data_IF_877204611567
#
_entry.id   IF_877204611567
#
_cell.length_a   1.000
_cell.length_b   1.000
_cell.length_c   1.000
_cell.angle_alpha   90.00
_cell.angle_beta   90.00
_cell.angle_gamma   90.00
#
_symmetry.space_group_name_H-M   'P 1'
#
loop_
_entity.id
_entity.type
_entity.pdbx_description
1 polymer ?
#
# COMPACT_ATOMS: atom_id res chain seq x y z
N UNK A 1 13.39 13.23 -32.20
CA UNK A 1 12.31 13.80 -32.59
C UNK A 1 12.77 16.08 -31.42
N UNK A 2 11.97 17.00 -32.03
CA UNK A 2 12.48 17.54 -31.24
C UNK A 2 11.69 17.92 -29.51
N UNK A 3 11.87 18.40 -28.45
CA UNK A 3 11.49 18.34 -27.08
C UNK A 3 10.37 18.62 -27.29
N UNK A 4 9.97 19.25 -27.83
CA UNK A 4 8.63 20.46 -27.69
C UNK A 4 7.10 19.29 -28.75
N UNK A 5 8.31 18.97 -29.60
CA UNK A 5 7.30 18.25 -30.53
C UNK A 5 6.87 16.86 -29.78
N UNK A 6 7.80 16.06 -29.14
CA UNK A 6 7.66 15.04 -28.40
C UNK A 6 6.43 14.99 -27.32
N UNK A 7 6.85 16.29 -26.70
CA UNK A 7 5.64 16.93 -25.28
C UNK A 7 4.58 16.51 -26.11
N UNK A 8 4.04 17.68 -27.10
CA UNK A 8 2.83 17.72 -27.76
C UNK A 8 2.05 16.37 -28.28
N UNK A 9 2.99 15.79 -29.13
CA UNK A 9 2.28 13.97 -29.50
C UNK A 9 2.09 13.32 -28.19
N UNK A 10 2.63 13.60 -27.09
CA UNK A 10 2.66 12.49 -26.52
C UNK A 10 1.35 12.74 -25.27
N UNK A 11 0.68 14.50 -25.51
CA UNK A 11 -0.07 15.11 -25.31
C UNK A 11 -1.44 14.57 -25.50
N UNK A 12 -0.90 15.01 -26.67
CA UNK A 12 -2.61 14.37 -27.54
C UNK A 12 -2.41 12.59 -27.76
N UNK A 13 -1.60 11.88 -27.74
CA UNK A 13 -1.83 10.62 -27.23
C UNK A 13 -2.79 10.37 -26.28
N UNK A 14 -2.55 11.25 -25.08
CA UNK A 14 -2.99 11.06 -23.27
C UNK A 14 -4.58 11.50 -23.42
N UNK A 15 -5.02 12.56 -24.55
CA UNK A 15 -5.98 13.02 -25.25
C UNK A 15 -6.49 12.00 -25.30
N UNK A 16 -5.83 11.36 -25.97
CA UNK A 16 -6.98 10.85 -27.60
C UNK A 16 -7.50 9.10 -26.22
N UNK A 17 -6.70 9.13 -25.01
CA UNK A 17 -6.90 7.57 -24.25
C UNK A 17 -5.98 6.76 -24.96
N UNK A 18 -5.08 7.12 -26.25
CA UNK A 18 -4.12 5.90 -26.18
C UNK A 18 -3.01 5.82 -25.65
N UNK A 19 -2.89 5.85 -24.31
CA UNK A 19 -2.27 6.13 -22.68
C UNK A 19 -1.11 4.90 -23.47
N UNK A 20 -1.15 3.98 -23.60
CA UNK A 20 -0.14 2.50 -23.84
C UNK A 20 1.00 2.98 -25.31
N UNK A 21 0.56 4.24 -26.04
CA UNK A 21 1.29 4.36 -26.94
C UNK A 21 2.23 5.63 -26.75
N UNK A 22 1.54 5.91 -25.73
CA UNK A 22 2.36 7.25 -25.28
C UNK A 22 3.44 6.69 -24.27
N UNK A 23 3.47 5.61 -23.67
CA UNK A 23 4.26 5.11 -22.69
C UNK A 23 5.41 4.24 -24.01
N UNK A 24 4.72 3.61 -24.66
CA UNK A 24 5.70 3.06 -25.43
C UNK A 24 7.11 3.91 -26.37
N UNK A 25 5.93 5.11 -26.79
CA UNK A 25 6.77 6.62 -27.43
C UNK A 25 8.03 6.87 -26.65
N UNK A 26 7.42 7.53 -25.40
CA UNK A 26 8.19 7.66 -24.61
C UNK A 26 9.69 6.99 -24.30
N UNK A 27 9.62 5.52 -23.98
CA UNK A 27 10.21 3.94 -23.26
C UNK A 27 11.44 4.63 -24.78
N UNK A 28 10.68 4.86 -26.03
CA UNK A 28 11.51 4.54 -26.98
C UNK A 28 12.74 5.68 -26.90
N UNK A 29 11.91 6.70 -27.17
CA UNK A 29 12.78 8.03 -26.97
C UNK A 29 14.11 8.57 -26.01
N UNK A 30 13.44 7.84 -25.21
CA UNK A 30 14.29 8.20 -23.44
C UNK A 30 15.54 7.28 -23.76
N UNK A 31 15.27 5.79 -23.87
CA UNK A 31 16.00 4.57 -23.55
C UNK A 31 17.42 4.78 -23.98
N UNK A 32 17.74 5.53 -24.96
CA UNK A 32 19.43 6.08 -25.12
C UNK A 32 19.65 6.91 -24.13
N UNK A 33 19.21 7.50 -23.44
CA UNK A 33 19.43 8.78 -23.01
C UNK A 33 19.73 8.70 -21.81
N UNK A 34 21.56 8.76 -20.66
CA UNK A 34 22.00 8.43 -19.81
C UNK A 34 20.99 9.25 -18.77
N UNK A 35 20.87 10.65 -18.59
CA UNK A 35 20.05 12.28 -18.57
C UNK A 35 18.85 11.79 -17.91
N UNK A 36 17.99 11.19 -18.68
CA UNK A 36 16.40 10.84 -18.36
C UNK A 36 16.20 9.61 -18.05
N UNK A 37 17.69 8.51 -17.05
CA UNK A 37 17.14 7.44 -16.61
C UNK A 37 16.15 7.08 -15.56
N UNK A 38 16.29 8.37 -14.83
CA UNK A 38 14.86 8.67 -13.60
C UNK A 38 14.04 8.33 -14.28
N UNK A 39 13.88 9.28 -15.35
CA UNK A 39 12.32 9.55 -15.69
C UNK A 39 11.77 8.67 -16.57
N UNK A 40 12.23 7.77 -17.01
CA UNK A 40 12.04 6.67 -17.90
C UNK A 40 11.74 5.66 -16.66
N UNK A 41 12.57 5.42 -15.64
CA UNK A 41 12.19 4.10 -14.92
C UNK A 41 10.79 4.14 -13.98
N UNK A 42 10.37 6.00 -14.08
CA UNK A 42 8.95 6.10 -13.35
C UNK A 42 7.96 5.93 -14.82
N UNK A 43 8.43 6.27 -16.33
CA UNK A 43 7.22 5.74 -17.14
C UNK A 43 7.24 4.28 -17.20
N UNK A 44 8.12 3.48 -17.46
CA UNK A 44 7.93 2.29 -17.28
C UNK A 44 7.64 1.68 -15.96
N UNK A 45 7.70 2.03 -14.70
CA UNK A 45 6.41 2.10 -13.56
C UNK A 45 5.15 1.84 -13.79
N UNK A 46 4.70 3.28 -14.41
CA UNK A 46 3.43 3.87 -15.00
C UNK A 46 2.86 2.47 -16.63
N UNK A 47 3.58 2.31 -16.87
CA UNK A 47 3.39 1.31 -18.21
C UNK A 47 2.93 0.36 -17.39
N UNK A 48 3.54 -0.32 -16.43
CA UNK A 48 3.27 -1.41 -15.78
C UNK A 48 2.30 -1.69 -15.21
N UNK A 49 1.96 -0.66 -14.15
CA UNK A 49 0.51 -0.19 -13.78
C UNK A 49 -0.70 -0.28 -15.07
N UNK A 50 -0.30 0.70 -15.81
CA UNK A 50 -1.52 0.97 -16.71
C UNK A 50 -1.97 -1.01 -17.01
N UNK A 51 -0.98 -1.34 -17.82
CA UNK A 51 -0.88 -2.73 -18.39
C UNK A 51 -1.77 -3.54 -17.15
N UNK A 52 -1.31 -3.49 -16.32
CA UNK A 52 -1.82 -4.21 -15.04
C UNK A 52 -3.15 -4.19 -14.54
N UNK A 53 -3.32 -2.97 -14.77
CA UNK A 53 -4.99 -2.40 -14.40
C UNK A 53 -5.64 -2.69 -15.34
N UNK A 54 -5.39 -2.67 -16.99
CA UNK A 54 -6.26 -3.22 -18.13
C UNK A 54 -6.26 -4.63 -18.11
N UNK A 55 -5.34 -5.75 -17.89
CA UNK A 55 -5.72 -6.99 -17.50
C UNK A 55 -6.18 -7.19 -16.61
N UNK A 56 -6.08 -6.66 -15.28
CA UNK A 56 -7.12 -6.80 -14.02
C UNK A 56 -8.42 -6.39 -14.71
N UNK A 57 -9.40 -5.48 -14.92
CA UNK A 57 -10.31 -5.08 -15.58
C UNK A 57 -11.15 -6.01 -16.98
N UNK A 58 -10.05 -6.34 -17.88
CA UNK A 58 -10.44 -7.36 -18.49
C UNK A 58 -10.74 -8.83 -18.19
N UNK A 59 -10.47 -9.12 -17.27
CA UNK A 59 -10.20 -10.16 -16.55
C UNK A 59 -11.07 -10.28 -15.16
N UNK A 60 -12.06 -9.35 -15.27
CA UNK A 60 -13.30 -9.05 -13.98
C UNK A 60 -12.22 -9.02 -12.73
N UNK A 61 -11.16 -8.46 -12.90
CA UNK A 61 -10.67 -8.42 -10.85
C UNK A 61 -11.21 -7.53 -10.70
N UNK A 62 -11.39 -6.38 -11.29
CA UNK A 62 -11.28 -4.84 -10.64
C UNK A 62 -12.93 -4.27 -11.44
N UNK A 63 -13.45 -3.67 -10.67
CA UNK A 63 -14.90 -2.81 -11.76
C UNK A 63 -14.32 -1.60 -12.55
N UNK A 64 -15.11 -1.40 -13.96
CA UNK A 64 -15.09 -0.55 -14.77
C UNK A 64 -14.89 0.75 -14.05
N UNK A 65 -15.25 1.33 -12.96
CA UNK A 65 -15.34 2.43 -11.69
C UNK A 65 -14.16 2.29 -11.62
N UNK A 66 -13.31 1.34 -10.48
CA UNK A 66 -12.24 1.25 -10.10
C UNK A 66 -11.04 1.39 -11.33
N UNK A 67 -10.93 0.75 -12.20
CA UNK A 67 -10.22 0.86 -13.08
C UNK A 67 -9.73 2.37 -13.61
N UNK A 68 -11.41 3.12 -13.79
CA UNK A 68 -11.10 4.01 -14.10
C UNK A 68 -10.82 5.34 -13.40
N UNK A 69 -10.83 5.48 -12.18
CA UNK A 69 -9.93 5.66 -11.26
C UNK A 69 -8.36 5.35 -11.37
N UNK A 70 -7.84 4.42 -11.50
CA UNK A 70 -6.77 4.02 -11.36
C UNK A 70 -6.24 4.38 -12.97
N UNK A 71 -6.43 4.25 -14.12
CA UNK A 71 -6.26 5.15 -15.59
C UNK A 71 -6.18 6.68 -15.19
N UNK A 72 -7.21 7.23 -14.25
CA UNK A 72 -6.83 8.94 -14.54
C UNK A 72 -5.53 9.01 -13.36
N UNK A 73 -5.41 8.03 -12.30
CA UNK A 73 -4.06 8.27 -11.33
C UNK A 73 -3.19 7.77 -12.13
N UNK A 74 -2.94 6.80 -13.34
CA UNK A 74 -1.82 7.07 -14.54
C UNK A 74 -1.54 8.24 -15.35
N UNK A 75 -2.93 8.99 -15.47
CA UNK A 75 -2.58 9.92 -16.32
C UNK A 75 -1.55 11.26 -15.38
N UNK A 76 -2.49 11.31 -14.11
CA UNK A 76 -1.66 12.61 -13.55
C UNK A 76 -0.39 12.11 -13.11
N UNK A 77 0.16 10.73 -13.03
CA UNK A 77 1.57 10.59 -12.86
C UNK A 77 2.07 10.89 -14.40
N UNK A 78 1.44 10.63 -15.31
CA UNK A 78 2.29 10.71 -16.65
C UNK A 78 2.68 11.93 -16.88
N UNK A 79 1.27 12.92 -16.65
CA UNK A 79 1.69 14.29 -17.21
C UNK A 79 2.43 15.40 -15.95
N UNK A 80 2.44 14.68 -14.65
CA UNK A 80 3.61 15.07 -13.68
C UNK A 80 5.27 14.61 -14.47
N UNK A 81 5.47 13.65 -14.87
CA UNK A 81 6.55 12.96 -15.36
C UNK A 81 7.00 13.64 -16.67
N UNK A 82 6.13 13.85 -17.57
CA UNK A 82 6.00 14.81 -18.71
C UNK A 82 6.64 16.20 -18.03
N UNK A 83 5.63 17.30 -16.82
CA UNK A 83 6.22 18.49 -16.87
C UNK A 83 7.67 18.52 -16.42
N UNK A 84 7.88 17.15 -15.28
CA UNK A 84 9.67 17.57 -15.11
C UNK A 84 10.19 17.47 -16.11
N UNK A 85 10.47 16.61 -17.00
CA UNK A 85 10.95 16.45 -18.11
C UNK A 85 11.10 17.89 -19.17
N UNK A 86 9.31 18.76 -18.89
CA UNK A 86 9.50 20.01 -19.60
C UNK A 86 10.66 20.76 -19.07
N UNK A 87 10.23 20.49 -17.38
CA UNK A 87 11.36 22.42 -16.82
C UNK A 87 12.45 21.51 -16.83
N UNK A 88 13.36 20.27 -17.17
CA UNK A 88 14.61 20.31 -17.07
C UNK A 88 14.84 19.24 -15.50
N UNK A 89 13.69 19.32 -15.13
CA UNK A 89 14.10 18.66 -13.63
C UNK A 89 14.02 17.51 -13.94
N UNK A 90 15.46 16.71 -13.88
CA UNK A 90 15.48 15.11 -14.40
C UNK A 90 15.91 14.49 -13.09
N UNK A 91 15.83 14.95 -11.70
CA UNK A 91 15.69 14.39 -10.63
C UNK A 91 14.54 14.80 -9.56
N UNK A 92 13.21 14.36 -9.95
CA UNK A 92 11.99 14.71 -9.60
C UNK A 92 12.37 14.19 -7.80
N UNK A 93 12.80 15.65 -6.94
CA UNK A 93 12.45 15.45 -5.27
C UNK A 93 10.94 14.75 -5.26
N UNK A 94 10.56 13.96 -5.25
CA UNK A 94 9.33 13.28 -4.85
C UNK A 94 8.70 12.04 -5.80
N UNK A 95 9.24 11.47 -6.47
CA UNK A 95 8.58 10.39 -6.98
C UNK A 95 9.87 9.01 -6.65
N UNK A 96 10.87 9.36 -5.96
CA UNK A 96 12.13 8.28 -5.96
C UNK A 96 11.69 7.91 -4.79
N UNK A 97 11.34 8.76 -3.42
CA UNK A 97 10.62 8.63 -2.45
C UNK A 97 9.71 7.38 -1.39
N UNK A 98 10.23 6.75 -1.93
CA UNK A 98 9.34 5.33 -1.46
C UNK A 98 10.40 5.54 0.05
N UNK A 99 9.29 6.18 1.14
CA UNK A 99 10.07 5.93 2.47
C UNK A 99 10.64 5.06 2.69
N UNK A 100 11.96 4.87 3.09
CA UNK A 100 12.98 3.66 3.70
C UNK A 100 11.71 3.37 5.07
N UNK A 101 11.29 2.64 4.73
CA UNK A 101 11.19 1.15 6.19
C UNK A 101 11.76 1.19 7.00
N UNK A 102 11.49 1.80 8.17
CA UNK A 102 12.47 2.31 9.43
C UNK A 102 13.08 1.09 9.41
N UNK A 103 13.98 1.02 9.57
CA UNK A 103 15.09 -0.45 9.25
C UNK A 103 14.85 -1.29 10.67
N UNK A 104 13.89 -1.86 11.14
CA UNK A 104 13.42 -2.57 12.13
C UNK A 104 14.79 -3.52 12.41
N UNK A 105 15.56 -2.36 12.99
CA UNK A 105 16.56 -3.89 13.63
C UNK A 105 15.63 -4.84 15.04
N UNK A 106 14.21 -4.66 14.79
CA UNK A 106 13.55 -6.07 15.19
C UNK A 106 14.30 -7.54 15.36
N UNK A 107 14.99 -7.77 13.71
CA UNK A 107 15.68 -9.06 13.46
C UNK A 107 17.25 -9.21 14.84
N UNK A 108 17.69 -8.20 15.05
CA UNK A 108 18.46 -8.67 15.66
C UNK A 108 18.10 -9.05 17.36
N UNK A 109 17.11 -8.67 17.63
CA UNK A 109 15.71 -9.13 18.79
C UNK A 109 16.15 -10.79 18.44
N UNK A 110 15.51 -11.20 16.99
CA UNK A 110 14.88 -12.45 16.78
C UNK A 110 16.51 -13.35 16.74
N UNK A 111 17.97 -13.02 16.79
CA UNK A 111 19.03 -13.68 16.54
C UNK A 111 19.71 -13.91 18.24
N UNK A 112 19.20 -12.85 19.82
CA UNK A 112 19.32 -12.75 20.55
C UNK A 112 18.90 -13.56 21.50
N UNK A 113 17.76 -14.02 21.44
CA UNK A 113 16.73 -14.65 21.96
C UNK A 113 16.71 -15.89 22.28
N UNK A 114 17.02 -16.93 21.15
CA UNK A 114 17.84 -18.23 20.96
C UNK A 114 19.41 -18.59 21.43
N UNK A 115 19.80 -17.44 21.15
CA UNK A 115 21.47 -17.60 21.94
C UNK A 115 21.40 -17.67 23.00
N UNK A 116 20.64 -16.73 23.69
CA UNK A 116 20.70 -16.32 25.46
C UNK A 116 20.02 -17.75 25.67
N UNK A 117 19.11 -18.57 25.19
CA UNK A 117 18.46 -19.75 26.32
C UNK A 117 19.64 -20.97 25.89
N UNK A 118 20.18 -21.23 24.73
CA UNK A 118 21.31 -22.35 24.23
C UNK A 118 22.63 -21.39 25.51
N UNK A 119 22.48 -20.18 25.63
CA UNK A 119 23.78 -20.22 26.55
C UNK A 119 23.47 -20.65 27.94
N UNK A 120 21.91 -20.24 28.72
CA UNK A 120 21.50 -20.68 29.57
C UNK A 120 21.26 -22.41 29.96
N UNK A 121 20.90 -22.80 28.62
CA UNK A 121 20.62 -24.51 28.85
C UNK A 121 22.39 -25.27 29.20
N UNK A 122 23.41 -24.74 28.63
CA UNK A 122 24.64 -25.32 28.87
C UNK A 122 25.26 -24.90 29.60
N UNK A 123 25.07 -23.69 30.39
CA UNK A 123 25.71 -23.47 31.83
C UNK A 123 25.09 -24.08 33.07
N UNK A 124 23.93 -24.73 33.29
CA UNK A 124 23.42 -25.72 34.12
C UNK A 124 23.53 -27.46 33.75
N UNK A 125 24.67 -27.65 34.72
CA UNK A 125 24.17 -29.17 35.05
C UNK A 125 23.58 -29.18 36.01
N UNK A 126 22.99 -30.50 35.85
CA UNK A 126 21.92 -30.81 36.99
C UNK A 126 20.31 -30.48 36.93
N UNK A 127 19.49 -30.60 35.87
CA UNK A 127 18.07 -30.86 36.53
C UNK A 127 18.05 -32.29 35.53
N UNK A 128 17.93 -32.84 35.54
CA UNK A 128 17.59 -34.63 35.12
C UNK A 128 16.88 -35.14 36.12
N UNK A 129 15.57 -34.52 37.25
CA UNK A 129 15.58 -35.22 38.27
C UNK A 129 14.31 -34.95 38.42
N UNK A 130 13.08 -36.10 38.91
CA UNK A 130 11.91 -35.98 39.44
C UNK A 130 10.93 -35.55 39.52
N UNK A 131 9.80 -36.66 38.46
CA UNK A 131 8.41 -37.00 38.90
C UNK A 131 7.32 -35.82 39.71
N UNK A 132 6.18 -36.33 38.68
CA UNK A 132 5.01 -36.12 39.67
C UNK A 132 4.22 -35.09 39.96
N UNK A 133 3.64 -34.79 39.26
CA UNK A 133 1.91 -34.67 39.85
C UNK A 133 0.78 -33.98 38.83
N UNK A 134 -0.36 -34.58 38.56
CA UNK A 134 -1.69 -34.61 38.08
C UNK A 134 -2.41 -33.68 39.05
N UNK A 135 -2.06 -32.22 38.14
CA UNK A 135 -2.85 -31.10 39.06
C UNK A 135 -3.81 -30.37 38.39
N UNK A 136 -5.62 -30.79 38.48
CA UNK A 136 -6.18 -30.04 38.43
C UNK A 136 -6.19 -29.32 37.22
N UNK A 137 -7.60 -29.97 36.40
CA UNK A 137 -8.16 -28.88 35.15
C UNK A 137 -8.91 -27.44 36.24
N UNK A 138 -8.36 -26.39 35.94
CA UNK A 138 -8.71 -24.87 36.48
C UNK A 138 -9.38 -24.68 35.07
N UNK A 139 -10.53 -24.39 35.29
CA UNK A 139 -11.75 -23.98 34.25
C UNK A 139 -11.47 -23.00 33.62
N UNK A 140 -10.69 -23.02 32.51
CA UNK A 140 -10.43 -21.66 31.44
C UNK A 140 -11.77 -20.93 31.01
N UNK A 141 -11.88 -19.89 31.94
CA UNK A 141 -12.78 -19.05 31.80
C UNK A 141 -11.80 -18.02 31.55
N UNK A 142 -11.74 -16.65 31.10
CA UNK A 142 -10.84 -15.71 31.10
C UNK A 142 -11.95 -14.40 31.73
N UNK A 143 -11.18 -14.07 32.53
CA UNK A 143 -12.21 -13.18 33.02
C UNK A 143 -11.96 -11.56 32.92
N UNK A 144 -12.99 -11.32 31.90
CA UNK A 144 -12.98 -9.85 31.37
C UNK A 144 -12.87 -9.23 32.11
N UNK A 145 -11.65 -8.52 32.24
CA UNK A 145 -11.79 -7.30 33.54
C UNK A 145 -12.23 -5.85 32.81
N UNK A 146 -13.43 -5.36 33.83
CA UNK A 146 -14.18 -4.14 33.31
C UNK A 146 -12.92 -2.87 32.66
N UNK A 147 -12.08 -3.00 31.66
CA UNK A 147 -11.59 -1.96 30.84
C UNK A 147 -12.28 -1.42 29.74
N UNK A 148 -12.81 -0.22 29.94
CA UNK A 148 -13.85 0.69 29.60
C UNK A 148 -13.68 0.18 27.95
N UNK A 149 -15.05 -0.34 27.26
CA UNK A 149 -14.76 -0.80 25.68
C UNK A 149 -14.67 0.69 25.28
N UNK A 150 -13.40 0.89 24.46
CA UNK A 150 -13.58 1.65 23.61
C UNK A 150 -14.18 1.57 21.85
N UNK A 151 -15.15 2.20 22.52
CA UNK A 151 -16.04 1.48 21.57
C UNK A 151 -15.66 2.91 20.43
N UNK A 152 -14.99 2.76 19.41
CA UNK A 152 -15.38 3.43 18.01
C UNK A 152 -16.41 3.97 17.13
N UNK A 153 -16.83 5.03 17.11
CA UNK A 153 -18.37 5.32 16.76
C UNK A 153 -17.82 6.23 15.31
N UNK A 154 -18.22 5.48 14.06
CA UNK A 154 -17.77 5.92 12.71
C UNK A 154 -18.69 6.77 12.53
N UNK A 155 -18.43 8.57 12.38
CA UNK A 155 -19.24 9.34 11.69
C UNK A 155 -19.70 8.98 10.65
N UNK A 156 -21.37 8.29 10.37
CA UNK A 156 -22.00 8.14 8.59
C UNK A 156 -21.72 9.96 8.32
N UNK A 157 -21.23 9.71 7.12
CA UNK A 157 -21.43 10.60 6.05
C UNK A 157 -22.74 10.29 4.80
N UNK A 158 -23.40 11.09 5.12
CA UNK A 158 -24.75 10.81 4.32
C UNK A 158 -24.43 11.49 2.68
N UNK A 159 -24.42 10.62 1.83
CA UNK A 159 -23.99 10.74 0.40
C UNK A 159 -25.31 10.98 -0.84
N UNK A 160 -26.89 11.05 0.49
CA UNK A 160 -27.74 11.56 -0.65
C UNK A 160 -28.94 12.29 0.52
N UNK A 161 -29.48 13.46 -0.15
CA UNK A 161 -30.26 14.59 0.67
C UNK A 161 -31.66 14.26 0.62
N UNK A 162 -32.06 13.01 0.29
CA UNK A 162 -33.71 12.43 0.97
C UNK A 162 -34.11 11.02 2.18
N UNK A 163 -34.83 11.54 2.60
CA UNK A 163 -35.03 10.63 3.90
C UNK A 163 -34.81 9.50 4.19
N UNK A 164 -34.09 8.93 5.31
CA UNK A 164 -34.89 7.99 5.63
C UNK A 164 -34.01 7.95 6.94
N UNK A 165 -34.78 8.22 8.42
CA UNK A 165 -33.69 8.10 9.87
C UNK A 165 -33.70 6.75 10.02
N UNK A 166 -32.51 6.70 10.81
CA UNK A 166 -32.09 4.82 11.40
C UNK A 166 -33.16 5.00 12.79
N UNK A 167 -34.01 4.16 12.55
CA UNK A 167 -34.82 3.47 13.77
C UNK A 167 -33.63 2.99 14.77
N UNK A 168 -33.68 3.90 16.07
CA UNK A 168 -32.78 4.08 17.36
C UNK A 168 -33.33 2.57 18.14
N UNK A 169 -33.02 1.57 17.85
CA UNK A 169 -33.59 0.48 18.74
C UNK A 169 -32.78 -0.27 19.89
N UNK A 170 -32.00 0.86 20.35
CA UNK A 170 -31.62 0.15 21.94
C UNK A 170 -31.84 1.59 22.93
N UNK A 171 -33.22 1.43 23.39
CA UNK A 171 -33.59 1.80 24.96
C UNK A 171 -33.57 0.75 25.57
N UNK A 172 -32.51 0.16 26.05
CA UNK A 172 -33.07 -1.29 27.19
C UNK A 172 -32.76 -0.50 28.56
N UNK A 173 -34.45 -0.31 29.10
CA UNK A 173 -35.05 0.28 30.21
C UNK A 173 -33.80 -0.70 31.28
N UNK A 174 -33.44 0.66 32.05
CA UNK A 174 -32.66 0.37 33.40
C UNK A 174 -34.30 0.63 33.94
N UNK A 175 -34.85 -1.01 34.38
CA UNK A 175 -35.65 -0.90 35.45
C UNK A 175 -35.13 -2.51 35.88
N UNK A 176 -34.80 -2.40 37.64
CA UNK A 176 -34.99 -2.94 38.93
C UNK A 176 -34.08 -3.08 39.89
#
# INVERSE_FOLDING_TARGET
>A
MNKQELLHTVRDLISEAQTGEALDLLEREWSGKPELKVLLREVLAIGALYNKTKNDETRGIISFDNAQLSYNRVHDRLLTVLEHFENDRLEPEGLARQEKSKSSRWWLWALLLPLAAVLFFLLKPDTLSGGGTTGGKKSLCPEFGRKAMKIMVLPFYKVNREAGQPEGLFAEKLES
#
